data_IF_287727922736
#
_entry.id   IF_287727922736
#
_cell.length_a   1.000
_cell.length_b   1.000
_cell.length_c   1.000
_cell.angle_alpha   90.00
_cell.angle_beta   90.00
_cell.angle_gamma   90.00
#
_symmetry.space_group_name_H-M   'P 1'
#
loop_
_entity.id
_entity.type
_entity.pdbx_description
1 polymer ?
#
# COMPACT_ATOMS: atom_id res chain seq x y z
N UNK A 1 13.10 17.15 16.22
CA UNK A 1 11.95 16.72 16.24
C UNK A 1 11.49 15.26 15.17
N UNK A 2 11.67 14.40 15.88
CA UNK A 2 11.61 12.95 15.33
C UNK A 2 10.03 12.52 13.87
N UNK A 3 9.30 12.87 12.90
CA UNK A 3 9.06 12.54 12.71
C UNK A 3 8.75 11.10 12.87
N UNK A 4 7.40 10.76 13.09
CA UNK A 4 7.07 9.50 13.16
C UNK A 4 6.53 8.50 12.01
N UNK A 5 6.93 7.69 11.22
CA UNK A 5 6.50 6.95 10.29
C UNK A 5 4.60 6.69 10.44
N UNK A 6 4.54 6.50 9.63
CA UNK A 6 2.99 5.21 9.56
C UNK A 6 3.55 3.74 9.80
N UNK A 7 2.58 2.92 10.51
CA UNK A 7 3.07 1.46 10.23
C UNK A 7 2.37 1.34 9.46
N UNK A 8 1.25 1.78 8.19
CA UNK A 8 0.51 0.80 7.86
C UNK A 8 0.21 2.35 6.99
N UNK A 9 0.16 2.24 5.20
CA UNK A 9 -0.35 2.95 4.45
C UNK A 9 -1.33 1.96 3.08
N UNK A 10 -2.57 2.86 3.44
CA UNK A 10 -4.14 2.38 2.74
C UNK A 10 -3.82 2.95 1.06
N UNK A 11 -2.94 2.72 0.14
CA UNK A 11 -2.50 3.59 -1.31
C UNK A 11 -3.75 3.67 -2.01
N UNK A 12 -4.84 4.52 -2.40
CA UNK A 12 -5.73 4.19 -3.57
C UNK A 12 -4.66 4.84 -4.65
N UNK A 13 -4.74 3.80 -5.93
CA UNK A 13 -4.69 3.73 -7.29
C UNK A 13 -4.90 5.19 -7.85
N UNK A 14 -6.48 5.05 -7.62
CA UNK A 14 -7.09 6.43 -8.55
C UNK A 14 -7.45 7.38 -8.14
N UNK A 15 -6.19 8.18 -7.22
CA UNK A 15 -6.27 9.70 -6.94
C UNK A 15 -6.06 10.42 -7.48
N UNK A 16 -7.12 11.97 -7.18
CA UNK A 16 -6.70 13.24 -8.32
C UNK A 16 -5.54 13.70 -7.31
N UNK A 17 -5.22 14.46 -8.65
CA UNK A 17 -3.35 14.70 -9.26
C UNK A 17 -2.40 14.07 -9.08
N UNK A 18 -2.40 13.18 -8.46
CA UNK A 18 -1.13 12.20 -8.01
C UNK A 18 -1.40 10.89 -7.71
N UNK A 19 -1.28 9.63 -8.78
CA UNK A 19 -1.80 8.64 -8.70
C UNK A 19 -1.09 7.48 -8.17
N UNK A 20 -1.84 6.44 -7.09
CA UNK A 20 -1.10 5.57 -6.15
C UNK A 20 -0.35 4.86 -6.73
N UNK A 21 0.50 5.18 -8.55
CA UNK A 21 1.68 4.79 -9.08
C UNK A 21 2.75 5.35 -9.13
N UNK A 22 2.05 6.98 -9.60
CA UNK A 22 3.31 7.61 -9.04
C UNK A 22 3.62 7.85 -7.56
N UNK A 23 2.75 8.35 -6.60
CA UNK A 23 3.59 7.92 -5.07
C UNK A 23 4.69 6.79 -5.10
N UNK A 24 4.29 5.46 -5.87
CA UNK A 24 5.27 4.18 -5.74
C UNK A 24 6.67 4.55 -5.74
N UNK A 25 6.36 5.72 -7.05
CA UNK A 25 7.54 5.99 -7.66
C UNK A 25 8.53 7.01 -6.87
N UNK A 26 7.80 8.15 -6.13
CA UNK A 26 8.54 8.82 -5.43
C UNK A 26 9.06 7.81 -4.12
N UNK A 27 8.05 7.33 -3.68
CA UNK A 27 8.34 6.41 -2.67
C UNK A 27 9.84 5.45 -2.72
N UNK A 28 9.87 5.13 -3.84
CA UNK A 28 11.12 4.35 -4.43
C UNK A 28 12.19 5.27 -4.18
N UNK A 29 12.57 6.56 -4.12
CA UNK A 29 13.45 7.45 -3.52
C UNK A 29 14.29 8.19 -2.62
N UNK A 30 12.88 7.34 -1.62
CA UNK A 30 13.20 7.37 -0.41
C UNK A 30 14.48 6.73 0.10
N UNK A 31 15.13 6.93 1.66
CA UNK A 31 15.95 6.62 2.13
C UNK A 31 15.70 4.69 2.20
N UNK A 32 16.40 3.64 1.93
CA UNK A 32 15.71 2.43 1.98
C UNK A 32 15.12 1.83 3.69
N UNK A 33 15.76 2.79 4.68
CA UNK A 33 15.58 2.53 5.78
C UNK A 33 13.90 3.01 5.90
N UNK A 34 13.48 3.90 5.42
CA UNK A 34 12.45 4.56 5.62
C UNK A 34 11.07 3.18 4.45
N UNK A 35 12.04 3.15 3.85
CA UNK A 35 11.06 2.48 3.05
C UNK A 35 10.51 0.73 3.36
N UNK A 36 11.52 0.26 4.58
CA UNK A 36 11.59 -1.02 5.23
C UNK A 36 10.62 -0.86 6.41
N UNK A 37 10.10 0.39 6.80
CA UNK A 37 9.39 0.22 8.09
C UNK A 37 8.15 0.38 7.55
N UNK A 38 7.32 0.42 6.78
CA UNK A 38 6.03 0.98 6.39
C UNK A 38 5.68 -0.55 5.72
N UNK A 39 4.08 -0.72 5.55
CA UNK A 39 3.33 -1.50 5.13
C UNK A 39 2.37 -0.93 4.04
N UNK A 40 2.82 -0.86 3.34
CA UNK A 40 1.73 -0.25 1.75
C UNK A 40 1.09 -1.56 1.22
N UNK A 41 -0.31 -1.75 1.35
CA UNK A 41 -1.19 -1.58 1.06
C UNK A 41 -1.98 -0.98 -0.58
N UNK A 42 -2.36 -1.66 -1.40
CA UNK A 42 -2.75 -1.22 -2.78
C UNK A 42 -4.55 -0.86 -3.04
N UNK A 43 -5.49 -0.24 -2.76
CA UNK A 43 -6.52 -0.26 -3.27
C UNK A 43 -7.24 0.14 -4.76
N UNK A 44 -7.83 -0.59 -5.11
CA UNK A 44 -8.38 -0.37 -6.32
C UNK A 44 -9.70 -0.98 -6.27
N UNK A 45 -11.06 -0.25 -8.30
CA UNK A 45 -11.58 -0.15 -7.75
C UNK A 45 -12.23 -1.37 -8.66
N UNK A 46 -11.58 -2.39 -8.94
CA UNK A 46 -11.52 -3.65 -10.11
C UNK A 46 -10.74 -4.63 -10.02
N UNK A 47 -10.82 -6.07 -9.84
CA UNK A 47 -9.79 -7.00 -10.10
C UNK A 47 -8.91 -6.86 -11.11
N UNK A 48 -9.09 -5.71 -12.13
CA UNK A 48 -7.67 -5.82 -13.28
C UNK A 48 -6.66 -6.48 -12.55
N UNK A 49 -6.41 -7.93 -13.24
CA UNK A 49 -4.96 -8.57 -13.42
C UNK A 49 -3.83 -7.68 -13.54
N UNK A 50 -3.89 -6.45 -14.70
CA UNK A 50 -2.52 -6.03 -15.12
C UNK A 50 -2.43 -5.06 -13.94
N UNK A 51 -3.33 -5.01 -12.62
CA UNK A 51 -2.63 -3.58 -11.54
C UNK A 51 -2.57 -4.50 -10.56
N UNK A 52 -3.15 -5.81 -10.57
CA UNK A 52 -2.21 -7.01 -9.66
C UNK A 52 -0.98 -7.38 -9.60
N UNK A 53 -0.94 -7.90 -11.58
CA UNK A 53 0.84 -8.05 -11.64
C UNK A 53 1.62 -6.96 -11.11
N UNK A 54 1.53 -5.56 -11.93
CA UNK A 54 1.97 -4.60 -11.52
C UNK A 54 1.96 -4.57 -9.78
N UNK A 55 1.38 -4.60 -9.30
CA UNK A 55 1.69 -4.78 -7.72
C UNK A 55 2.59 -5.36 -7.03
N UNK A 56 2.40 -6.67 -7.35
CA UNK A 56 3.04 -8.06 -7.25
C UNK A 56 4.67 -7.38 -7.76
N UNK A 57 4.80 -7.26 -8.68
CA UNK A 57 6.09 -6.59 -9.12
C UNK A 57 6.82 -5.32 -8.54
N UNK A 58 6.13 -4.68 -7.61
CA UNK A 58 6.83 -3.68 -6.76
C UNK A 58 6.90 -3.72 -5.54
N UNK A 59 8.54 -4.01 -4.96
CA UNK A 59 9.12 -4.63 -4.09
C UNK A 59 8.85 -4.14 -2.79
N UNK A 60 8.04 -2.83 -2.60
CA UNK A 60 7.63 -2.02 -1.67
C UNK A 60 6.30 -2.53 -1.28
N UNK A 61 4.98 -3.01 -2.22
CA UNK A 61 3.97 -3.04 -2.09
C UNK A 61 4.04 -4.38 -1.15
N UNK A 62 3.20 -4.46 -0.20
CA UNK A 62 3.19 -5.60 0.87
C UNK A 62 1.75 -6.43 0.22
N UNK A 63 0.07 -5.86 -0.23
CA UNK A 63 -0.52 -6.81 -0.51
C UNK A 63 -1.11 -5.73 -2.06
N UNK A 64 -3.08 -6.11 -1.92
CA UNK A 64 -3.81 -5.87 -2.40
C UNK A 64 -4.80 -5.77 -2.37
N UNK A 65 -6.00 -4.85 -2.39
CA UNK A 65 -7.52 -5.08 -1.55
C UNK A 65 -8.37 -4.18 -2.88
N UNK A 66 -9.39 -5.39 -2.93
CA UNK A 66 -10.57 -4.53 -4.14
C UNK A 66 -11.28 -3.69 -2.92
N UNK A 67 -11.79 -2.28 -3.75
CA UNK A 67 -12.96 -1.30 -2.59
C UNK A 67 -14.36 -2.21 -2.90
N UNK A 68 -15.74 -2.12 -2.04
CA UNK A 68 -14.40 -1.43 -0.59
C UNK A 68 -13.75 -1.97 0.08
N UNK A 69 -13.39 -1.43 0.98
CA UNK A 69 -12.68 -1.76 2.49
C UNK A 69 -13.68 -1.72 2.98
N UNK A 70 -13.52 -3.27 3.61
CA UNK A 70 -14.36 -3.52 4.84
C UNK A 70 -13.84 -3.68 6.08
N UNK A 71 -14.73 -3.47 7.01
CA UNK A 71 -14.05 -4.29 8.20
C UNK A 71 -13.47 -5.96 8.29
N UNK A 72 -14.42 -6.93 7.91
CA UNK A 72 -13.59 -7.91 7.41
C UNK A 72 -11.87 -7.76 7.07
N UNK A 73 -12.13 -7.01 5.87
CA UNK A 73 -10.38 -7.12 4.63
C UNK A 73 -9.59 -6.34 5.89
N UNK A 74 -10.15 -5.25 6.63
CA UNK A 74 -9.33 -4.59 7.60
C UNK A 74 -8.91 -5.25 8.58
N UNK A 75 -9.63 -6.59 9.06
CA UNK A 75 -9.14 -7.44 10.58
C UNK A 75 -7.92 -8.22 9.72
N UNK A 76 -8.81 -8.61 8.56
CA UNK A 76 -7.54 -9.89 7.95
C UNK A 76 -6.14 -8.89 7.42
N UNK A 77 -5.84 -7.82 7.58
CA UNK A 77 -4.99 -7.06 7.23
C UNK A 77 -3.99 -7.10 8.46
N UNK A 78 -5.06 -6.30 9.32
CA UNK A 78 -4.40 -6.18 11.06
C UNK A 78 -4.14 -7.57 11.32
N UNK A 79 -4.87 -9.22 11.33
CA UNK A 79 -4.08 -10.15 12.05
C UNK A 79 -3.11 -10.88 10.94
N UNK A 80 -2.90 -10.05 9.66
CA UNK A 80 -1.44 -10.40 8.42
C UNK A 80 -0.42 -9.75 9.20
N UNK A 81 -0.48 -8.58 9.41
CA UNK A 81 0.30 -7.85 9.79
C UNK A 81 1.04 -7.17 10.99
N UNK A 82 -0.41 -7.08 11.88
CA UNK A 82 -0.14 -6.63 13.31
C UNK A 82 -0.26 -7.46 14.29
N UNK A 83 0.28 -8.27 14.33
CA UNK A 83 0.18 -9.60 15.01
C UNK A 83 0.65 -9.35 16.65
N UNK A 84 -0.47 -9.17 17.18
CA UNK A 84 0.02 -8.70 18.70
C UNK A 84 0.00 -10.37 19.42
#
# INVERSE_FOLDING_TARGET
>A
MAFKLPDLILLDINMDGMNGWEFLKEYNLLAKELQSKVIIIMLTTSENSDDIKRAKSENYVSDFITKPMTKTKMNTIIGKYFKV
#
